data_IF_013656054273
#
_entry.id   IF_013656054273
#
_cell.length_a   1.000
_cell.length_b   1.000
_cell.length_c   1.000
_cell.angle_alpha   90.00
_cell.angle_beta   90.00
_cell.angle_gamma   90.00
#
_symmetry.space_group_name_H-M   'P 1'
#
loop_
_entity.id
_entity.type
_entity.pdbx_description
1 polymer ?
#
# COMPACT_ATOMS: atom_id res chain seq x y z
N UNK A 1 -6.81 -17.36 8.93
CA UNK A 1 -7.16 -16.65 10.41
C UNK A 1 -7.67 -14.90 9.99
N UNK A 2 -7.92 -14.64 8.89
CA UNK A 2 -8.66 -13.28 8.52
C UNK A 2 -9.97 -12.51 9.14
N UNK A 3 -10.74 -13.64 9.04
CA UNK A 3 -12.17 -13.28 9.48
C UNK A 3 -12.23 -12.59 11.11
N UNK A 4 -11.68 -13.25 12.22
CA UNK A 4 -11.68 -12.18 13.67
C UNK A 4 -11.04 -11.06 13.29
N UNK A 5 -10.29 -10.43 12.70
CA UNK A 5 -9.43 -9.43 12.61
C UNK A 5 -10.48 -8.30 12.37
N UNK A 6 -11.66 -8.21 12.33
CA UNK A 6 -12.37 -7.13 12.10
C UNK A 6 -12.08 -5.83 10.82
N UNK A 7 -13.58 -5.02 10.49
CA UNK A 7 -12.74 -4.26 9.31
C UNK A 7 -11.56 -3.76 9.48
N UNK A 8 -10.84 -3.54 7.83
CA UNK A 8 -9.46 -3.16 8.47
C UNK A 8 -9.62 -1.81 8.17
N UNK A 9 -10.76 -1.29 7.70
CA UNK A 9 -11.17 0.69 7.95
C UNK A 9 -11.47 1.10 9.42
N UNK A 10 -11.47 0.14 10.32
CA UNK A 10 -12.55 0.91 11.75
C UNK A 10 -10.94 0.86 12.65
N UNK A 11 -9.70 0.83 12.24
CA UNK A 11 -8.64 0.94 12.86
C UNK A 11 -8.02 2.49 12.17
N UNK A 12 -7.44 3.22 13.63
CA UNK A 12 -7.04 4.89 13.19
C UNK A 12 -6.42 5.10 12.02
N UNK A 13 -5.43 4.10 11.70
CA UNK A 13 -4.79 4.17 10.44
C UNK A 13 -5.76 4.00 8.85
N UNK A 14 -6.47 3.10 9.75
CA UNK A 14 -7.27 2.36 8.66
C UNK A 14 -8.13 3.17 7.89
N UNK A 15 -8.98 4.56 8.97
CA UNK A 15 -10.00 5.45 8.87
C UNK A 15 -9.03 6.15 7.77
N UNK A 16 -7.76 6.80 8.18
CA UNK A 16 -7.10 7.72 7.18
C UNK A 16 -6.95 7.06 5.57
N UNK A 17 -6.50 5.77 5.30
CA UNK A 17 -6.60 5.37 4.21
C UNK A 17 -7.77 5.35 3.75
N UNK A 18 -8.81 4.91 3.78
CA UNK A 18 -10.10 4.99 3.36
C UNK A 18 -10.59 6.65 3.04
N UNK A 19 -10.16 7.54 3.54
CA UNK A 19 -10.62 8.96 3.17
C UNK A 19 -9.52 9.48 2.44
N UNK A 20 -7.88 9.05 2.01
CA UNK A 20 -7.72 9.55 1.42
C UNK A 20 -7.36 8.67 0.16
N UNK A 21 -8.45 7.47 -0.12
CA UNK A 21 -8.28 6.97 -0.95
C UNK A 21 -10.24 6.73 -1.58
N UNK A 22 -10.86 7.75 -1.20
CA UNK A 22 -12.55 7.86 -1.93
C UNK A 22 -12.44 8.77 -2.90
N UNK A 23 -13.86 7.80 -3.90
CA UNK A 23 -13.57 8.05 -4.98
C UNK A 23 -14.06 9.55 -4.91
N UNK A 24 -14.37 10.24 -3.77
CA UNK A 24 -14.77 11.36 -4.22
C UNK A 24 -13.90 12.35 -4.29
N UNK A 25 -12.41 12.37 -3.79
CA UNK A 25 -11.37 12.85 -3.63
C UNK A 25 -10.73 13.77 -5.38
N UNK A 26 -11.02 14.83 -5.60
CA UNK A 26 -10.46 15.00 -6.70
C UNK A 26 -8.95 14.92 -7.29
N UNK A 27 -8.07 14.92 -6.11
CA UNK A 27 -6.93 14.18 -6.28
C UNK A 27 -6.39 13.56 -5.27
N UNK A 28 -4.81 13.15 -4.71
CA UNK A 28 -4.00 13.01 -4.17
C UNK A 28 -4.25 14.39 -2.66
N UNK A 29 -4.84 13.29 -1.73
CA UNK A 29 -4.60 13.98 -0.53
C UNK A 29 -2.92 13.87 0.24
N UNK A 30 -1.80 15.10 -0.15
CA UNK A 30 -0.93 14.48 0.54
C UNK A 30 -0.45 14.87 1.95
N UNK A 31 -1.68 15.66 2.48
CA UNK A 31 -1.60 15.96 4.03
C UNK A 31 -1.57 14.97 4.41
N UNK A 32 -2.99 13.99 4.08
CA UNK A 32 -3.00 13.34 4.74
C UNK A 32 -2.41 11.43 4.48
N UNK A 33 -1.49 11.67 3.44
CA UNK A 33 -0.59 10.54 2.98
C UNK A 33 0.17 11.05 4.03
N UNK A 34 0.90 12.11 4.57
CA UNK A 34 2.02 12.02 5.27
C UNK A 34 1.83 11.79 6.96
N UNK A 35 0.12 12.27 6.92
CA UNK A 35 -0.27 11.85 8.24
C UNK A 35 -0.21 10.03 8.91
N UNK A 36 -0.87 9.59 7.47
CA UNK A 36 -0.51 8.27 7.56
C UNK A 36 0.54 7.90 7.35
N UNK A 37 1.69 8.23 7.47
CA UNK A 37 3.21 7.85 7.54
C UNK A 37 3.26 7.81 8.62
N UNK A 38 3.48 8.98 9.32
CA UNK A 38 3.40 9.60 10.69
C UNK A 38 2.62 8.44 11.96
N UNK A 39 1.35 7.92 11.34
CA UNK A 39 0.60 7.11 12.04
C UNK A 39 1.34 5.40 12.21
N UNK A 40 1.56 5.20 10.76
CA UNK A 40 2.09 3.80 11.01
C UNK A 40 3.88 3.69 11.61
N UNK A 41 4.54 4.95 12.01
CA UNK A 41 5.78 5.05 12.26
C UNK A 41 5.63 4.93 14.07
N UNK A 42 4.41 6.05 14.89
CA UNK A 42 4.47 5.73 15.82
C UNK A 42 3.53 5.02 16.25
N UNK A 43 2.77 4.08 15.78
CA UNK A 43 2.47 2.87 16.73
C UNK A 43 2.57 1.42 16.13
N UNK A 44 2.68 0.81 17.51
CA UNK A 44 3.18 -0.75 17.35
C UNK A 44 2.44 -1.43 15.83
N UNK A 45 0.93 -1.36 16.05
CA UNK A 45 -0.01 -2.14 15.05
C UNK A 45 0.05 -1.47 14.12
N UNK A 46 0.04 0.27 13.57
CA UNK A 46 0.28 1.05 12.79
C UNK A 46 0.68 0.10 11.25
N UNK A 47 2.09 -0.62 10.88
CA UNK A 47 2.58 -1.34 9.73
C UNK A 47 1.72 -2.18 9.87
N UNK A 48 0.79 -3.06 10.18
CA UNK A 48 0.29 -4.12 10.00
C UNK A 48 -1.13 -3.56 9.46
N UNK A 49 -2.01 -2.22 10.45
CA UNK A 49 -3.78 -1.74 9.84
C UNK A 49 -3.36 -1.46 8.53
N UNK A 50 -2.33 -0.46 8.59
CA UNK A 50 -2.19 0.14 7.24
C UNK A 50 -2.33 -1.04 6.26
N UNK A 51 -1.50 -2.11 5.88
CA UNK A 51 -1.65 -3.26 4.75
C UNK A 51 -2.63 -3.63 4.66
N UNK A 52 -3.03 -4.23 6.25
CA UNK A 52 -4.66 -4.67 5.61
C UNK A 52 -5.81 -3.74 5.16
N UNK A 53 -5.72 -2.35 5.32
CA UNK A 53 -6.80 -1.53 4.83
C UNK A 53 -6.21 -1.09 3.41
N UNK A 54 -4.88 -1.18 3.15
CA UNK A 54 -4.43 -1.21 1.42
C UNK A 54 -4.93 -2.12 0.88
N UNK A 55 -4.57 -3.13 1.32
CA UNK A 55 -5.23 -4.45 0.61
C UNK A 55 -6.46 -4.51 0.35
N UNK A 56 -7.33 -3.81 1.81
CA UNK A 56 -8.68 -4.28 0.90
C UNK A 56 -9.15 -2.99 0.40
N UNK A 57 -8.50 -2.18 -0.35
CA UNK A 57 -8.90 -0.89 -0.83
C UNK A 57 -8.38 -1.67 -2.53
N UNK A 58 -7.35 -2.40 -2.49
CA UNK A 58 -6.66 -2.59 -3.81
C UNK A 58 -7.44 -3.84 -4.43
N UNK A 59 -7.61 -4.95 -3.69
CA UNK A 59 -8.33 -6.13 -4.06
C UNK A 59 -9.40 -6.04 -4.31
N UNK A 60 -9.81 -6.21 -5.59
CA UNK A 60 -11.13 -6.48 -6.16
C UNK A 60 -11.89 -5.32 -6.44
N UNK A 61 -11.53 -4.51 -6.45
CA UNK A 61 -12.16 -2.85 -6.50
C UNK A 61 -11.65 -2.27 -7.97
N UNK A 62 -13.22 -2.30 -8.59
CA UNK A 62 -12.89 -2.08 -9.79
C UNK A 62 -12.97 -0.20 -10.06
N UNK A 63 -13.25 0.05 -9.00
CA UNK A 63 -12.81 2.05 -9.10
C UNK A 63 -11.23 2.10 -8.91
N UNK A 64 -10.88 2.01 -10.35
CA UNK A 64 -9.38 2.20 -11.22
C UNK A 64 -8.92 3.71 -10.14
N UNK A 65 -9.61 4.97 -9.81
CA UNK A 65 -9.11 5.88 -9.62
C UNK A 65 -8.74 5.80 -7.97
N UNK A 66 -9.95 4.43 -7.20
CA UNK A 66 -9.56 4.19 -5.83
C UNK A 66 -8.21 3.84 -5.52
N UNK A 67 -8.08 2.85 -6.70
CA UNK A 67 -6.54 1.35 -6.85
C UNK A 67 -5.48 2.62 -6.65
N UNK A 68 -5.50 3.62 -7.47
CA UNK A 68 -4.73 4.58 -7.80
C UNK A 68 -4.09 5.08 -6.92
N UNK A 69 -5.05 5.96 -6.05
CA UNK A 69 -4.70 6.56 -4.93
C UNK A 69 -4.02 5.65 -3.74
N UNK A 70 -4.73 4.80 -3.51
CA UNK A 70 -4.14 3.72 -2.24
C UNK A 70 -2.51 3.01 -3.21
N UNK A 71 -2.56 3.04 -4.43
CA UNK A 71 -1.00 3.02 -5.16
C UNK A 71 0.19 4.26 -4.58
N UNK A 72 -0.86 5.24 -4.48
CA UNK A 72 0.12 6.75 -4.30
C UNK A 72 0.55 6.69 -2.39
N UNK A 73 -0.79 6.42 -2.27
CA UNK A 73 -0.43 6.30 -0.45
C UNK A 73 0.55 4.78 -0.26
N UNK A 74 0.86 3.81 -0.62
CA UNK A 74 1.68 2.83 -0.79
C UNK A 74 3.20 3.16 -1.44
N UNK A 75 3.73 3.99 -2.10
CA UNK A 75 4.51 4.20 -2.63
C UNK A 75 4.88 5.32 -1.93
N UNK A 76 4.17 6.76 -0.88
CA UNK A 76 4.61 7.19 0.21
C UNK A 76 5.18 6.98 1.43
N UNK A 77 4.06 5.62 1.88
CA UNK A 77 4.75 4.96 3.04
C UNK A 77 6.09 3.96 2.49
N UNK A 78 6.27 3.32 1.69
CA UNK A 78 7.80 2.88 1.20
C UNK A 78 8.76 3.92 1.35
N UNK A 79 8.34 5.30 0.46
CA UNK A 79 9.68 5.85 0.84
C UNK A 79 9.81 6.64 2.53
N UNK A 80 9.02 6.94 3.22
CA UNK A 80 8.92 7.44 4.00
C UNK A 80 8.66 6.80 5.68
N UNK A 81 8.30 5.45 5.48
CA UNK A 81 7.90 4.53 6.51
C UNK A 81 9.23 3.65 7.16
N UNK A 82 9.74 3.16 8.07
CA UNK A 82 10.64 2.45 8.13
C UNK A 82 10.58 0.73 7.62
N UNK A 83 11.46 -0.14 9.00
CA UNK A 83 11.52 -1.91 8.31
C UNK A 83 10.28 -2.43 8.67
N UNK A 84 9.60 -1.71 9.59
CA UNK A 84 8.62 -2.51 10.24
C UNK A 84 7.28 -2.48 9.24
N UNK A 85 7.17 -1.45 8.36
CA UNK A 85 6.26 -1.39 7.19
C UNK A 85 6.77 -2.28 6.03
N UNK A 86 7.95 -2.10 5.79
CA UNK A 86 8.76 -2.27 4.23
C UNK A 86 8.93 -4.57 4.37
N UNK A 87 9.12 -4.90 5.36
CA UNK A 87 8.84 -6.47 5.82
C UNK A 87 7.75 -6.99 5.33
N UNK A 88 6.42 -6.11 5.71
CA UNK A 88 4.93 -6.66 5.41
C UNK A 88 4.93 -6.64 4.11
N UNK A 89 5.10 -4.91 3.33
CA UNK A 89 4.87 -4.92 2.01
C UNK A 89 5.76 -6.02 0.98
N UNK A 90 6.94 -5.99 1.29
CA UNK A 90 7.78 -7.35 0.45
C UNK A 90 7.57 -8.49 0.19
N UNK A 91 6.55 -9.35 1.48
CA UNK A 91 5.67 -10.54 1.41
C UNK A 91 5.76 -10.98 0.20
N UNK A 92 5.46 -12.05 -0.62
CA UNK A 92 5.17 -12.70 -1.61
C UNK A 92 3.41 -12.69 -1.62
N UNK A 93 3.29 -12.44 -0.28
CA UNK A 93 1.48 -12.74 -0.20
C UNK A 93 1.02 -11.30 -0.42
N UNK A 94 1.95 -10.08 -0.42
CA UNK A 94 1.45 -8.55 -0.46
C UNK A 94 1.96 -8.63 -2.34
N UNK A 95 2.91 -9.24 -2.92
CA UNK A 95 3.26 -8.60 -4.11
C UNK A 95 2.83 -9.35 -4.87
N UNK A 96 2.56 -10.40 -4.92
CA UNK A 96 1.52 -11.19 -5.91
C UNK A 96 0.05 -11.27 -5.53
N UNK A 97 -0.44 -10.99 -4.34
CA UNK A 97 -1.55 -11.80 -3.87
C UNK A 97 -2.75 -10.36 -3.71
N UNK A 98 -1.92 -9.14 -3.54
CA UNK A 98 -2.13 -7.71 -3.92
C UNK A 98 -1.89 -7.38 -5.27
N UNK A 99 -0.59 -6.52 -5.36
CA UNK A 99 -0.13 -5.87 -6.42
C UNK A 99 -0.64 -6.34 -7.72
N UNK A 100 0.20 -7.70 -7.31
CA UNK A 100 0.09 -8.49 -9.52
C UNK A 100 -1.15 -8.93 -9.42
N UNK A 101 -2.21 -9.37 -8.70
CA UNK A 101 -3.73 -9.08 -8.59
C UNK A 101 -4.28 -8.18 -9.03
N UNK A 102 -4.03 -6.96 -8.48
CA UNK A 102 -4.41 -5.99 -9.02
C UNK A 102 -4.50 -5.81 -10.73
N UNK A 103 -3.40 -6.36 -11.70
CA UNK A 103 -3.20 -6.23 -13.14
C UNK A 103 -3.52 -7.13 -13.79
N UNK A 104 -4.22 -8.30 -13.74
CA UNK A 104 -4.64 -9.39 -13.73
C UNK A 104 -5.31 -9.21 -14.56
N UNK A 105 -5.21 -9.89 -16.16
CA UNK A 105 -5.62 -9.28 -17.23
C UNK A 105 -7.51 -9.67 -16.88
N UNK A 106 -7.98 -10.26 -16.13
CA UNK A 106 -9.36 -10.61 -16.15
C UNK A 106 -10.03 -9.65 -15.38
N UNK A 107 -9.40 -8.68 -14.73
CA UNK A 107 -10.14 -7.11 -14.13
C UNK A 107 -9.92 -6.18 -14.76
N UNK A 108 -9.26 -6.36 -16.07
CA UNK A 108 -9.68 -4.97 -17.19
C UNK A 108 -9.17 -3.89 -16.94
N UNK A 109 -7.39 -4.30 -16.24
CA UNK A 109 -7.29 -2.67 -15.79
C UNK A 109 -6.87 -1.67 -16.70
N UNK A 110 -6.76 -0.42 -16.60
CA UNK A 110 -5.94 0.61 -17.45
C UNK A 110 -4.52 0.10 -17.42
N UNK A 111 -4.09 0.57 -18.82
CA UNK A 111 -3.00 0.65 -19.12
C UNK A 111 -1.51 1.09 -17.94
N UNK A 112 -2.59 2.65 -17.36
CA UNK A 112 -1.21 3.41 -16.51
C UNK A 112 -1.50 2.71 -15.02
N UNK A 113 -2.90 1.72 -14.76
CA UNK A 113 -2.10 0.88 -13.63
C UNK A 113 -1.33 -0.18 -13.54
N UNK A 114 -1.07 -1.19 -14.46
CA UNK A 114 -0.23 -1.97 -15.18
C UNK A 114 1.63 -1.13 -14.71
N UNK A 115 1.14 0.08 -15.33
CA UNK A 115 2.82 0.57 -15.01
C UNK A 115 3.09 1.18 -14.15
N UNK A 116 2.32 1.34 -13.09
CA UNK A 116 1.93 1.94 -11.36
C UNK A 116 2.72 0.59 -10.97
N UNK A 117 2.05 -0.57 -10.81
CA UNK A 117 2.47 -1.49 -10.35
C UNK A 117 3.47 -1.59 -10.69
N UNK A 118 3.63 -2.14 -12.02
CA UNK A 118 5.26 -2.22 -12.03
C UNK A 118 6.86 -1.47 -11.71
N UNK A 119 6.42 -0.42 -11.70
CA UNK A 119 7.03 0.99 -11.23
C UNK A 119 7.29 0.21 -10.20
N UNK A 120 6.60 0.44 -9.00
CA UNK A 120 6.39 -0.36 -7.56
C UNK A 120 7.06 -1.87 -7.11
N UNK A 121 6.36 -2.41 -8.24
CA UNK A 121 7.63 -3.96 -7.75
C UNK A 121 8.74 -3.68 -7.72
N UNK A 122 9.01 -2.84 -9.49
CA UNK A 122 10.86 -2.76 -9.19
C UNK A 122 11.83 -2.37 -8.56
N UNK A 123 10.75 -0.88 -8.26
CA UNK A 123 11.58 -0.43 -7.43
C UNK A 123 11.69 -1.17 -5.76
N UNK A 124 10.70 -2.23 -5.54
CA UNK A 124 11.24 -2.89 -4.49
C UNK A 124 12.64 -4.03 -4.51
N UNK A 125 12.76 -4.57 -6.03
CA UNK A 125 13.79 -5.23 -6.47
C UNK A 125 15.31 -4.74 -6.39
N UNK A 126 14.58 -3.31 -6.62
CA UNK A 126 16.36 -2.74 -6.51
C UNK A 126 16.39 -2.44 -4.67
N UNK A 127 15.53 -1.80 -3.88
CA UNK A 127 15.91 -1.63 -2.68
C UNK A 127 15.97 -2.64 -1.58
N UNK A 128 15.86 -4.28 -2.27
CA UNK A 128 15.94 -4.80 -1.32
C UNK A 128 17.61 -5.57 -1.65
N UNK A 129 18.63 -5.01 -2.51
CA UNK A 129 19.62 -5.11 -3.56
C UNK A 129 20.51 -3.85 -2.38
N UNK A 130 19.55 -2.68 -1.98
CA UNK A 130 20.50 -1.02 -0.93
C UNK A 130 20.30 -2.27 0.46
N UNK A 131 19.10 -2.42 1.26
CA UNK A 131 19.51 -2.68 2.43
C UNK A 131 20.35 -4.00 3.18
N UNK A 132 20.63 -5.30 1.78
CA UNK A 132 21.57 -5.90 1.93
C UNK A 132 23.03 -5.43 1.96
N UNK A 133 22.88 -4.54 0.89
CA UNK A 133 24.10 -3.92 1.29
C UNK A 133 25.11 -2.91 1.91
N UNK A 134 24.03 -1.97 2.76
CA UNK A 134 24.40 -1.10 4.01
C UNK A 134 24.61 -1.85 5.11
N UNK A 135 24.46 -3.29 5.18
CA UNK A 135 24.94 -3.77 6.44
C UNK A 135 26.41 -4.42 6.88
N UNK A 136 27.02 -4.68 5.73
CA UNK A 136 28.45 -3.99 5.46
C UNK A 136 29.68 -3.58 5.18
N UNK A 137 29.38 -1.91 6.25
CA UNK A 137 30.12 -0.97 6.80
C UNK A 137 30.15 -1.01 7.86
#
# INVERSE_FOLDING_TARGET
MEFLMGNPFSTPVGQRIENATGSSLPAEDWALNMEICDMINSSEEGPRDAVRALKKRIMGNKNFKEVMLALTVLETCVKNCGYRFHILVTTRDFVEGVLVRAIIPRNNPPLVLHDRVLSIVQVKATLHVWQHRGSMG
#
